data_IF_089443404337
#
_entry.id   IF_089443404337
#
_cell.length_a   1.000
_cell.length_b   1.000
_cell.length_c   1.000
_cell.angle_alpha   90.00
_cell.angle_beta   90.00
_cell.angle_gamma   90.00
#
_symmetry.space_group_name_H-M   'P 1'
#
loop_
_entity.id
_entity.type
_entity.pdbx_description
1 polymer ?
#
# COMPACT_ATOMS: atom_id res chain seq x y z
N UNK A 1 -2.77 -20.65 9.80
CA UNK A 1 -3.53 -19.00 9.38
C UNK A 1 -2.09 -18.00 9.52
N UNK A 2 -2.02 -17.42 8.21
CA UNK A 2 -0.87 -16.66 7.54
C UNK A 2 -1.53 -15.42 7.34
N UNK A 3 -1.26 -14.48 8.21
CA UNK A 3 -2.18 -13.13 7.89
C UNK A 3 -1.14 -12.34 8.43
N UNK A 4 0.15 -12.09 7.67
CA UNK A 4 1.13 -10.78 7.87
C UNK A 4 1.37 -10.35 6.38
N UNK A 5 -0.38 -10.14 5.76
CA UNK A 5 -0.89 -9.18 4.44
C UNK A 5 -1.12 -8.06 6.00
N UNK A 6 -0.01 -6.86 5.96
CA UNK A 6 -0.24 -5.74 6.57
C UNK A 6 -1.97 -5.12 6.01
N UNK A 7 -3.09 -5.55 7.16
CA UNK A 7 -4.24 -5.11 7.18
C UNK A 7 -4.02 -2.91 7.22
N UNK A 8 -4.52 -3.11 6.07
CA UNK A 8 -3.89 -1.28 5.49
C UNK A 8 -4.91 -0.13 5.85
N UNK A 9 -6.19 -0.95 6.36
CA UNK A 9 -7.19 -0.17 6.86
C UNK A 9 -6.88 0.07 8.71
N UNK A 10 -6.21 -1.38 9.11
CA UNK A 10 -6.05 -1.08 10.28
C UNK A 10 -4.70 0.04 10.75
N UNK A 11 -3.95 -0.45 9.77
CA UNK A 11 -2.51 0.85 9.48
C UNK A 11 -2.85 2.05 9.55
N UNK A 12 -4.26 2.26 8.85
CA UNK A 12 -4.66 3.74 8.02
C UNK A 12 -5.24 4.49 9.54
N UNK A 13 -6.37 3.71 10.65
CA UNK A 13 -6.46 3.74 11.81
C UNK A 13 -5.76 4.11 12.51
N UNK A 14 -4.62 3.29 12.68
CA UNK A 14 -3.74 3.65 13.74
C UNK A 14 -2.74 5.43 13.27
N UNK A 15 -2.99 5.30 12.12
CA UNK A 15 -2.28 6.85 11.51
C UNK A 15 -2.73 7.81 11.95
N UNK A 16 -4.18 7.68 11.97
CA UNK A 16 -4.94 8.38 12.16
C UNK A 16 -5.64 8.91 13.82
N UNK A 17 -5.17 7.65 14.69
CA UNK A 17 -4.98 8.11 15.90
C UNK A 17 -3.88 8.83 16.26
N UNK A 18 -2.38 8.28 15.79
CA UNK A 18 -1.34 8.84 16.21
C UNK A 18 -1.23 10.72 15.89
N UNK A 19 -2.03 10.82 14.79
CA UNK A 19 -2.55 12.25 14.06
C UNK A 19 -2.86 12.98 14.88
N UNK A 20 -3.61 12.06 15.67
CA UNK A 20 -4.98 13.36 16.85
C UNK A 20 -6.51 13.16 15.65
N UNK A 21 -6.42 12.64 14.91
CA UNK A 21 -8.03 12.73 14.42
C UNK A 21 -9.14 11.90 14.45
N UNK A 22 -9.20 11.32 15.98
CA UNK A 22 -10.02 10.51 16.75
C UNK A 22 -11.44 11.32 16.81
N UNK A 23 -11.03 12.53 17.07
CA UNK A 23 -12.30 13.63 17.01
C UNK A 23 -13.41 14.27 16.17
N UNK A 24 -12.90 13.36 14.90
CA UNK A 24 -13.84 13.87 13.57
C UNK A 24 -15.00 13.20 14.15
N UNK A 25 -15.85 13.81 13.14
CA UNK A 25 -17.28 13.37 13.37
C UNK A 25 -17.12 12.09 12.19
N UNK A 26 -17.88 11.20 12.88
CA UNK A 26 -18.22 9.66 11.55
C UNK A 26 -18.06 9.56 9.95
N UNK A 27 -18.77 10.60 9.77
CA UNK A 27 -18.96 10.66 8.46
C UNK A 27 -17.15 11.48 7.44
N UNK A 28 -16.80 12.65 8.39
CA UNK A 28 -15.39 13.52 7.92
C UNK A 28 -14.33 12.50 8.31
N UNK A 29 -14.78 11.19 9.57
CA UNK A 29 -13.88 10.20 9.33
C UNK A 29 -13.43 9.56 8.55
N UNK A 30 -14.92 9.03 7.89
CA UNK A 30 -14.61 7.91 6.58
C UNK A 30 -14.06 8.24 5.46
N UNK A 31 -14.90 9.38 5.66
CA UNK A 31 -13.18 9.93 3.87
C UNK A 31 -11.97 10.27 4.48
N UNK A 32 -11.89 10.63 5.37
CA UNK A 32 -10.80 10.76 5.57
C UNK A 32 -9.67 9.53 5.64
N UNK A 33 -10.34 8.30 6.38
CA UNK A 33 -10.00 6.92 6.46
C UNK A 33 -9.60 6.56 4.47
N UNK A 34 -10.95 6.72 4.11
CA UNK A 34 -10.72 6.04 2.60
C UNK A 34 -9.79 7.01 1.74
N UNK A 35 -9.60 8.13 1.61
CA UNK A 35 -8.55 8.84 1.32
C UNK A 35 -7.09 8.24 1.79
N UNK A 36 -6.89 8.67 3.12
CA UNK A 36 -5.54 7.72 3.38
C UNK A 36 -5.30 6.42 2.96
N UNK A 37 -6.19 5.62 2.77
CA UNK A 37 -5.66 4.37 2.51
C UNK A 37 -5.51 4.12 1.10
N UNK A 38 -6.59 5.34 0.05
CA UNK A 38 -5.73 5.04 -1.18
C UNK A 38 -4.84 5.86 -1.60
N UNK A 39 -3.76 6.91 -0.40
CA UNK A 39 -3.08 7.25 -0.84
C UNK A 39 -1.54 6.18 -0.15
N UNK A 40 -2.16 5.51 0.49
CA UNK A 40 -0.82 4.34 0.83
C UNK A 40 -1.06 3.43 0.29
N UNK A 41 -2.03 3.02 -0.15
CA UNK A 41 -1.98 2.17 -1.80
C UNK A 41 -1.00 2.60 -2.75
N UNK A 42 -1.54 3.31 -3.07
CA UNK A 42 -0.59 4.30 -4.33
C UNK A 42 0.88 4.32 -4.42
N UNK A 43 0.85 4.80 -2.74
CA UNK A 43 2.31 4.84 -2.18
C UNK A 43 2.86 3.34 -2.26
N UNK A 44 2.38 2.34 -2.03
CA UNK A 44 2.91 1.30 -2.23
C UNK A 44 3.24 0.45 -3.30
N UNK A 45 2.05 0.95 -4.72
CA UNK A 45 2.24 0.67 -5.85
C UNK A 45 3.39 1.32 -6.69
N UNK A 46 3.30 2.95 -6.62
CA UNK A 46 4.54 3.39 -6.86
C UNK A 46 6.05 2.50 -6.77
N UNK A 47 6.19 2.06 -5.30
CA UNK A 47 7.59 2.08 -4.87
C UNK A 47 7.96 0.21 -5.60
N UNK A 48 6.49 -0.42 -5.71
CA UNK A 48 6.74 -1.69 -6.41
C UNK A 48 7.09 -1.72 -7.76
N UNK A 49 6.51 -0.95 -8.43
CA UNK A 49 6.33 -0.30 -10.20
C UNK A 49 8.05 0.15 -10.04
N UNK A 50 8.33 0.97 -8.96
CA UNK A 50 10.03 1.66 -9.07
C UNK A 50 10.74 0.62 -9.21
N UNK A 51 10.87 -0.71 -8.46
CA UNK A 51 11.58 -1.83 -8.44
C UNK A 51 11.06 -3.07 -9.04
N UNK A 52 10.52 -2.99 -10.18
CA UNK A 52 10.09 -3.88 -11.31
C UNK A 52 10.95 -3.82 -12.59
N UNK A 53 11.43 -4.71 -12.73
CA UNK A 53 12.29 -4.69 -14.20
C UNK A 53 12.20 -4.07 -15.08
N UNK A 54 12.32 -3.32 -15.87
CA UNK A 54 11.71 -2.51 -17.25
C UNK A 54 11.42 -3.24 -18.32
N UNK A 55 12.13 -4.87 -17.94
CA UNK A 55 12.10 -5.98 -19.15
C UNK A 55 10.54 -6.56 -18.89
N UNK A 56 9.82 -6.30 -17.73
CA UNK A 56 8.75 -7.20 -17.17
C UNK A 56 7.35 -6.32 -17.00
N UNK A 57 7.90 -4.80 -17.43
CA UNK A 57 6.73 -3.50 -17.19
C UNK A 57 5.05 -4.69 -18.12
N UNK A 58 5.56 -5.22 -19.87
CA UNK A 58 4.66 -5.50 -20.39
C UNK A 58 4.23 -6.47 -19.74
N UNK A 59 4.57 -7.67 -19.22
CA UNK A 59 4.31 -8.67 -18.69
C UNK A 59 3.39 -8.45 -17.52
N UNK A 60 3.81 -7.59 -16.56
CA UNK A 60 2.94 -6.74 -15.43
C UNK A 60 1.55 -6.26 -16.10
N UNK A 61 1.66 -5.29 -17.01
CA UNK A 61 0.18 -4.82 -17.72
C UNK A 61 -0.58 -5.84 -18.04
N UNK A 62 -0.09 -6.96 -18.79
CA UNK A 62 -0.98 -8.21 -19.39
C UNK A 62 -1.80 -8.50 -17.86
N UNK A 63 -0.54 -9.15 -16.44
CA UNK A 63 -0.97 -9.86 -15.39
C UNK A 63 -2.22 -9.00 -15.01
N UNK A 64 -1.76 -7.72 -15.00
CA UNK A 64 -2.99 -6.30 -14.36
C UNK A 64 -4.51 -6.63 -14.98
N UNK A 65 -4.10 -7.02 -16.39
CA UNK A 65 -5.42 -6.55 -17.45
C UNK A 65 -6.35 -8.02 -16.88
N UNK A 66 -5.14 -8.95 -16.45
CA UNK A 66 -6.75 -9.93 -15.87
C UNK A 66 -7.87 -10.16 -14.40
N UNK A 67 -6.99 -9.06 -13.84
CA UNK A 67 -7.82 -8.54 -12.67
C UNK A 67 -7.47 -9.74 -11.48
N UNK A 68 -7.01 -10.85 -11.20
CA UNK A 68 -6.88 -12.21 -10.99
C UNK A 68 -5.91 -11.31 -9.66
N UNK A 69 -5.90 -11.21 -8.98
CA UNK A 69 -5.20 -10.28 -7.73
C UNK A 69 -4.16 -11.37 -7.12
N UNK A 70 -4.62 -12.78 -7.28
CA UNK A 70 -3.41 -14.18 -6.87
C UNK A 70 -2.11 -13.96 -8.10
N UNK A 71 -2.55 -13.98 -9.53
CA UNK A 71 -1.44 -13.71 -10.50
C UNK A 71 -0.58 -12.32 -10.10
N UNK A 72 -1.20 -11.30 -10.18
CA UNK A 72 -0.64 -9.91 -9.69
C UNK A 72 0.77 -10.08 -8.35
N UNK A 73 -0.13 -11.20 -7.17
CA UNK A 73 0.56 -11.35 -5.93
C UNK A 73 1.95 -11.66 -6.55
N UNK A 74 1.75 -13.21 -6.92
CA UNK A 74 2.28 -14.22 -7.39
C UNK A 74 4.15 -13.94 -8.16
N UNK A 75 3.10 -12.81 -9.26
CA UNK A 75 3.91 -12.25 -10.23
C UNK A 75 5.15 -11.00 -9.72
N UNK A 76 4.88 -10.19 -8.47
CA UNK A 76 5.21 -9.55 -7.92
C UNK A 76 6.58 -10.29 -7.07
N UNK A 77 6.18 -10.88 -5.96
CA UNK A 77 6.60 -12.01 -5.82
C UNK A 77 8.30 -12.60 -6.62
N UNK A 78 8.11 -13.15 -7.39
CA UNK A 78 8.76 -13.36 -8.21
C UNK A 78 9.91 -12.72 -9.08
N UNK A 79 9.31 -11.40 -9.66
CA UNK A 79 9.82 -10.24 -10.11
C UNK A 79 10.75 -9.55 -9.39
N UNK A 80 10.17 -9.35 -8.01
CA UNK A 80 10.93 -8.18 -7.27
C UNK A 80 11.39 -8.94 -5.47
N UNK A 81 12.24 -9.64 -5.84
CA UNK A 81 12.93 -10.46 -4.82
C UNK A 81 12.86 -10.37 -3.03
N UNK A 82 12.48 -8.94 -2.96
CA UNK A 82 12.81 -7.86 -1.70
C UNK A 82 11.00 -7.19 -1.96
N UNK A 83 10.10 -7.78 -2.61
CA UNK A 83 9.01 -6.95 -2.45
C UNK A 83 8.36 -6.60 -1.25
N UNK A 84 8.77 -7.60 0.15
CA UNK A 84 7.96 -7.34 1.52
C UNK A 84 9.26 -5.95 1.99
N UNK A 85 10.26 -6.15 1.57
CA UNK A 85 11.31 -5.09 1.86
C UNK A 85 10.98 -3.41 1.51
N UNK A 86 10.57 -3.09 0.30
CA UNK A 86 9.82 -2.46 -0.47
C UNK A 86 8.68 -1.78 0.24
N UNK A 87 7.44 -2.48 0.46
CA UNK A 87 6.54 -2.48 1.44
C UNK A 87 6.69 -1.71 2.36
N UNK A 88 7.06 -2.49 3.62
CA UNK A 88 7.95 -1.90 4.41
C UNK A 88 8.39 -0.74 4.47
N UNK A 89 9.31 -0.63 4.03
CA UNK A 89 10.22 1.03 3.43
C UNK A 89 9.23 2.00 3.43
N UNK A 90 8.22 1.69 1.73
CA UNK A 90 6.98 2.57 1.30
C UNK A 90 6.18 2.51 3.03
N UNK A 91 5.32 1.98 3.62
CA UNK A 91 4.99 2.58 5.01
C UNK A 91 5.23 3.13 5.70
N UNK A 92 6.51 2.75 6.13
CA UNK A 92 7.69 3.54 7.06
C UNK A 92 7.78 4.98 6.66
N UNK A 93 7.65 5.37 5.45
CA UNK A 93 8.08 6.96 4.56
C UNK A 93 7.13 7.25 4.87
N UNK A 94 5.98 6.53 4.38
CA UNK A 94 4.41 7.65 4.64
C UNK A 94 3.52 7.90 5.87
N UNK A 95 4.37 7.05 6.64
CA UNK A 95 4.06 7.38 8.22
C UNK A 95 4.42 7.89 8.41
N UNK A 96 6.01 8.31 8.38
CA UNK A 96 6.76 9.34 8.68
C UNK A 96 6.62 11.09 8.35
N UNK A 97 6.24 11.01 6.73
CA UNK A 97 5.78 11.93 6.05
C UNK A 97 4.56 12.83 6.92
N UNK A 98 3.51 11.51 6.71
CA UNK A 98 2.38 12.07 7.27
C UNK A 98 2.07 12.70 8.56
N UNK A 99 3.15 12.24 9.45
CA UNK A 99 2.78 12.47 10.48
C UNK A 99 3.62 13.85 11.19
N UNK A 100 4.76 14.40 9.89
CA UNK A 100 5.30 15.43 10.16
C UNK A 100 4.57 16.56 9.37
N UNK A 101 3.65 16.36 8.76
CA UNK A 101 2.92 17.31 7.52
C UNK A 101 2.45 18.59 8.68
#
# INVERSE_FOLDING_TARGET
MNQEITDLGSFTDRLMAEKGLEGLDTDVRTEVHTDLLSRVEDRINASLLAHLPSDKSQEFEQVLDTGDEKKIQEFISISIPNANEVVAEALMTFRQTYLND
#
